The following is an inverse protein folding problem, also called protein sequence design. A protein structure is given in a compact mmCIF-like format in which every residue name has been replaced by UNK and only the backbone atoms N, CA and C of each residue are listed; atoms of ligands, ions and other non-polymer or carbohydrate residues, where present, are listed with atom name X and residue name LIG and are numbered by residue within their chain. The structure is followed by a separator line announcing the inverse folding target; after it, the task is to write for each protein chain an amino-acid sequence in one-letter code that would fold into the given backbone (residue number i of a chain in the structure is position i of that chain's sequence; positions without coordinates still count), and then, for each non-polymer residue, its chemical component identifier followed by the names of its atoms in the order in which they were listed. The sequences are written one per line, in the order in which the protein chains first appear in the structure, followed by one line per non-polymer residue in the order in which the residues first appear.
data_IF_152798611276
#
_entry.id   IF_152798611276
#
_cell.length_a   1.000
_cell.length_b   1.000
_cell.length_c   1.000
_cell.angle_alpha   90.00
_cell.angle_beta   90.00
_cell.angle_gamma   90.00
#
_symmetry.space_group_name_H-M   'P 1'
#
loop_
_entity.id
_entity.type
_entity.pdbx_description
1 polymer ?
#
# COMPACT_ATOMS: atom_id res chain seq x y z
N UNK A 1 24.85 22.69 -9.50
CA UNK A 1 24.68 21.28 -8.86
C UNK A 1 23.20 20.79 -8.71
N UNK A 2 22.96 19.77 -8.87
CA UNK A 2 21.58 18.61 -9.16
C UNK A 2 21.24 18.73 -7.10
N UNK A 3 20.04 19.32 -6.78
CA UNK A 3 20.23 19.64 -5.37
C UNK A 3 19.76 17.66 -5.31
N UNK A 4 19.75 17.15 -4.32
CA UNK A 4 19.12 15.84 -3.77
C UNK A 4 17.61 16.32 -3.77
N UNK A 5 16.78 15.62 -3.86
CA UNK A 5 15.19 15.50 -3.90
C UNK A 5 15.03 14.39 -2.62
N UNK A 6 14.62 14.43 -1.39
CA UNK A 6 14.51 13.78 -0.27
C UNK A 6 13.16 13.85 0.40
N UNK A 7 12.04 13.06 0.53
CA UNK A 7 10.77 12.93 0.85
C UNK A 7 10.87 12.36 2.42
N UNK A 8 10.10 12.79 3.47
CA UNK A 8 9.75 12.92 4.44
C UNK A 8 8.50 13.08 4.95
N UNK A 9 7.69 12.02 5.40
CA UNK A 9 6.00 11.93 5.43
C UNK A 9 6.44 12.06 7.21
N UNK A 10 5.56 12.38 7.58
CA UNK A 10 5.25 13.37 9.16
C UNK A 10 3.70 13.36 9.36
N UNK A 11 3.52 13.04 10.55
CA UNK A 11 2.44 13.72 11.21
C UNK A 11 2.44 15.36 11.41
N UNK A 12 0.74 15.88 10.77
CA UNK A 12 1.21 17.27 11.47
C UNK A 12 1.44 17.63 13.02
N UNK A 13 1.20 17.16 13.65
CA UNK A 13 1.70 17.29 15.20
C UNK A 13 3.33 17.03 15.80
N UNK A 14 3.87 16.24 14.72
CA UNK A 14 5.29 15.72 14.64
C UNK A 14 5.78 17.06 14.12
N UNK A 15 5.46 17.93 13.02
CA UNK A 15 5.88 18.98 12.25
C UNK A 15 6.22 20.13 13.41
N UNK A 16 4.35 19.95 13.73
CA UNK A 16 4.28 21.25 14.62
C UNK A 16 4.88 21.40 15.74
N UNK A 17 5.80 20.31 16.60
CA UNK A 17 5.99 20.20 17.38
C UNK A 17 5.42 19.76 18.70
N UNK A 18 4.15 19.28 18.60
CA UNK A 18 3.10 19.05 19.53
C UNK A 18 2.83 17.38 19.69
N UNK A 19 3.91 16.63 19.21
CA UNK A 19 4.02 15.31 19.36
C UNK A 19 5.36 15.27 18.97
N UNK A 20 5.85 13.99 20.01
CA UNK A 20 7.35 13.05 19.35
C UNK A 20 6.96 11.87 18.77
N UNK A 21 5.41 11.45 18.16
CA UNK A 21 5.31 10.38 17.20
C UNK A 21 6.91 10.61 15.73
N UNK A 22 7.54 9.77 15.37
CA UNK A 22 8.37 9.58 14.78
C UNK A 22 8.04 10.52 13.25
N UNK A 23 9.06 10.69 12.05
CA UNK A 23 9.02 11.16 11.06
C UNK A 23 9.26 9.63 10.16
N UNK A 24 9.09 9.36 8.70
CA UNK A 24 9.51 8.26 7.65
C UNK A 24 10.42 9.19 6.62
N UNK A 25 11.63 8.35 6.33
CA UNK A 25 12.26 9.46 5.49
C UNK A 25 12.82 8.18 4.54
N UNK A 26 11.96 8.75 2.85
CA UNK A 26 12.32 7.74 2.17
C UNK A 26 13.90 7.44 1.87
N UNK A 27 13.77 5.86 1.70
CA UNK A 27 15.05 4.95 1.52
C UNK A 27 15.69 4.76 2.71
N UNK A 28 15.19 5.36 3.80
CA UNK A 28 16.02 5.24 5.11
C UNK A 28 15.15 4.61 6.33
N UNK A 29 13.98 4.97 5.77
CA UNK A 29 13.06 4.51 7.34
C UNK A 29 12.63 5.67 8.28
N UNK A 30 11.93 5.21 9.67
CA UNK A 30 11.89 5.65 10.07
C UNK A 30 12.89 6.91 10.84
N UNK A 31 12.59 8.32 11.11
CA UNK A 31 13.35 9.15 11.28
C UNK A 31 12.98 9.55 13.23
N UNK A 32 13.64 9.90 14.20
CA UNK A 32 13.34 10.72 15.10
C UNK A 32 12.23 12.08 14.58
N UNK A 33 11.75 12.45 16.01
CA UNK A 33 10.63 13.41 15.74
C UNK A 33 11.44 15.20 15.67
N UNK A 34 12.71 15.18 15.95
CA UNK A 34 13.66 16.25 16.20
C UNK A 34 14.24 16.16 14.49
N UNK A 35 14.77 15.35 14.12
CA UNK A 35 15.12 15.32 13.29
C UNK A 35 13.74 15.68 11.81
N UNK A 36 13.27 14.95 11.79
CA UNK A 36 11.86 15.12 11.15
C UNK A 36 11.33 16.95 11.17
N UNK A 37 11.71 17.33 12.54
CA UNK A 37 11.32 18.75 12.62
C UNK A 37 12.54 19.33 12.47
N UNK A 38 13.53 18.99 12.13
CA UNK A 38 14.83 20.02 11.62
C UNK A 38 14.80 20.14 10.44
N UNK A 39 14.34 18.97 9.18
CA UNK A 39 14.34 19.04 7.96
C UNK A 39 12.99 19.39 7.35
N UNK A 40 11.72 19.70 8.31
CA UNK A 40 10.88 20.44 7.99
C UNK A 40 11.07 22.21 8.32
N UNK A 41 12.27 22.49 9.06
CA UNK A 41 12.19 24.02 9.16
C UNK A 41 12.51 24.64 7.63
N UNK A 42 12.88 23.58 6.83
CA UNK A 42 13.89 23.99 5.91
C UNK A 42 13.26 23.55 4.05
N UNK A 43 12.25 22.29 4.56
CA UNK A 43 11.42 22.03 3.27
C UNK A 43 10.36 22.46 3.18
N UNK A 44 9.86 22.15 1.95
CA UNK A 44 8.39 22.61 1.42
C UNK A 44 7.83 21.76 1.94
N UNK A 45 6.60 22.05 2.59
CA UNK A 45 5.77 21.38 3.60
C UNK A 45 4.69 21.21 2.61
N UNK A 46 3.94 19.93 2.39
CA UNK A 46 2.98 19.73 1.44
C UNK A 46 1.40 18.63 2.44
N UNK A 47 0.27 19.22 2.08
CA UNK A 47 -0.41 18.25 3.25
C UNK A 47 -0.68 17.15 2.51
N UNK A 48 -0.87 15.96 2.82
CA UNK A 48 -0.98 14.60 2.72
C UNK A 48 -1.88 14.15 3.11
N UNK A 49 -2.84 14.23 2.23
CA UNK A 49 -4.20 14.01 2.67
C UNK A 49 -4.80 12.99 1.31
N UNK A 50 -6.20 12.39 1.39
CA UNK A 50 -6.53 11.05 0.35
C UNK A 50 -6.98 12.07 -0.22
N UNK A 51 -6.68 12.59 -1.73
CA UNK A 51 -7.60 13.20 -2.96
C UNK A 51 -8.61 12.67 -3.28
N UNK A 52 -8.81 11.65 -3.09
CA UNK A 52 -10.06 10.93 -3.59
C UNK A 52 -11.21 11.17 -2.78
N UNK A 53 -10.97 11.54 -1.08
CA UNK A 53 -11.78 12.03 -0.13
C UNK A 53 -12.14 10.76 0.45
N UNK A 54 -11.43 9.20 0.25
CA UNK A 54 -11.78 8.09 0.29
C UNK A 54 -11.62 7.66 1.93
N UNK A 55 -10.18 8.59 2.67
CA UNK A 55 -9.70 7.49 3.92
C UNK A 55 -10.31 8.18 5.03
N UNK A 56 -11.28 7.37 5.31
CA UNK A 56 -10.94 6.23 6.89
C UNK A 56 -11.77 5.43 7.07
N UNK A 57 -12.10 4.08 6.08
CA UNK A 57 -12.63 2.68 6.60
C UNK A 57 -13.02 2.00 5.51
N UNK A 58 -11.99 0.61 5.23
CA UNK A 58 -12.06 -0.24 4.89
C UNK A 58 -10.57 -1.01 4.69
N UNK A 59 -9.68 -0.52 5.28
CA UNK A 59 -8.26 -1.40 5.17
C UNK A 59 -8.23 -1.44 7.22
N UNK A 60 -9.11 -1.20 7.66
CA UNK A 60 -9.73 -1.56 9.35
C UNK A 60 -10.26 -2.24 9.75
N UNK A 61 -9.86 -3.72 10.25
CA UNK A 61 -10.56 -4.44 10.97
C UNK A 61 -11.16 -5.48 10.02
N UNK A 62 -11.16 -6.90 9.95
CA UNK A 62 -10.66 -7.52 11.39
C UNK A 62 -10.18 -9.09 10.96
N UNK A 63 -9.37 -9.25 11.99
CA UNK A 63 -9.18 -10.87 12.53
C UNK A 63 -10.26 -11.04 14.07
N UNK A 64 -11.36 -10.43 13.90
CA UNK A 64 -11.91 -11.20 15.35
C UNK A 64 -12.00 -12.05 15.62
N UNK A 65 -10.96 -12.46 16.75
CA UNK A 65 -11.12 -14.45 17.74
C UNK A 65 -11.10 -13.55 19.02
N UNK A 66 -12.16 -13.88 19.26
CA UNK A 66 -12.38 -13.74 20.95
C UNK A 66 -11.33 -14.79 21.55
N UNK A 67 -10.35 -13.99 22.55
CA UNK A 67 -9.84 -14.80 23.09
C UNK A 67 -10.08 -15.27 24.66
N UNK A 68 -10.31 -17.21 24.55
CA UNK A 68 -10.87 -17.68 25.82
C UNK A 68 -9.06 -18.57 25.62
N UNK A 69 -8.37 -18.19 26.58
CA UNK A 69 -7.67 -18.64 27.53
C UNK A 69 -7.13 -17.78 28.51
N UNK A 70 -8.11 -18.68 29.95
CA UNK A 70 -7.57 -18.13 30.90
C UNK A 70 -6.28 -18.90 31.45
N UNK A 71 -5.72 -18.16 32.14
CA UNK A 71 -4.66 -18.29 32.87
C UNK A 71 -4.23 -17.39 34.06
N UNK A 72 -4.34 -17.59 35.16
CA UNK A 72 -4.58 -17.53 36.16
C UNK A 72 -3.36 -16.51 37.02
N UNK A 73 -3.27 -15.74 37.12
CA UNK A 73 -2.39 -14.35 37.78
C UNK A 73 -3.04 -13.51 39.03
N UNK A 74 -2.94 -13.60 40.10
CA UNK A 74 -3.26 -13.07 41.70
C UNK A 74 -3.52 -11.60 41.00
N UNK A 75 -4.19 -10.92 42.06
CA UNK A 75 -4.64 -9.80 43.27
C UNK A 75 -3.96 -8.62 42.57
N UNK A 76 -4.37 -7.52 41.96
CA UNK A 76 -4.24 -6.46 42.05
C UNK A 76 -5.43 -5.51 41.84
N UNK A 77 -5.81 -4.48 42.80
CA UNK A 77 -6.21 -3.85 43.13
C UNK A 77 -6.57 -2.37 41.89
N UNK A 78 -8.15 -1.80 41.83
CA UNK A 78 -8.29 -1.52 40.61
C UNK A 78 -7.87 0.39 40.81
N UNK A 79 -7.70 0.48 39.49
CA UNK A 79 -7.61 2.06 39.41
C UNK A 79 -8.53 2.37 38.48
N UNK A 80 -9.75 3.39 38.65
CA UNK A 80 -10.69 4.05 38.06
C UNK A 80 -10.91 4.51 36.50
N UNK A 81 -11.70 4.13 35.66
CA UNK A 81 -11.90 4.67 34.50
C UNK A 81 -12.46 5.45 34.18
N UNK A 82 -11.63 6.38 33.67
CA UNK A 82 -11.98 7.73 32.84
C UNK A 82 -11.52 8.07 31.67
N UNK A 83 -11.60 8.10 30.33
CA UNK A 83 -11.30 8.01 29.12
C UNK A 83 -12.45 7.93 28.51
N UNK A 84 -13.65 8.51 28.67
CA UNK A 84 -14.52 8.82 27.43
C UNK A 84 -14.48 10.63 27.58
N UNK A 85 -14.24 10.78 26.17
CA UNK A 85 -14.32 12.32 25.42
C UNK A 85 -12.88 12.80 25.52
N UNK A 86 -12.17 12.79 24.57
CA UNK A 86 -11.46 13.91 23.49
C UNK A 86 -12.37 13.84 22.30
N UNK A 87 -13.47 13.99 22.30
CA UNK A 87 -13.66 14.79 20.72
C UNK A 87 -14.06 16.06 20.96
N UNK A 88 -12.86 16.74 19.89
CA UNK A 88 -12.10 18.10 20.11
C UNK A 88 -12.14 18.44 18.60
N UNK A 89 -12.64 18.90 17.87
CA UNK A 89 -12.15 20.03 17.08
C UNK A 89 -11.38 19.46 15.76
N UNK A 90 -12.22 18.99 14.95
CA UNK A 90 -11.80 19.42 12.88
C UNK A 90 -12.44 20.91 12.97
N UNK A 91 -10.69 21.73 13.15
CA UNK A 91 -10.62 22.81 12.60
C UNK A 91 -10.44 21.98 10.85
N UNK A 92 -11.31 22.48 10.30
CA UNK A 92 -11.37 22.48 8.61
C UNK A 92 -10.24 23.17 8.16
N UNK A 93 -9.28 22.23 7.67
CA UNK A 93 -8.26 22.33 7.07
C UNK A 93 -8.77 23.33 5.69
N UNK A 94 -8.54 24.67 5.88
CA UNK A 94 -8.34 25.41 4.34
C UNK A 94 -7.36 24.55 3.24
N UNK A 95 -7.83 23.31 3.29
CA UNK A 95 -7.07 22.35 2.26
C UNK A 95 -7.96 22.35 0.88
N UNK A 96 -7.26 22.72 -0.15
CA UNK A 96 -7.96 22.86 -1.19
C UNK A 96 -8.87 21.58 -1.48
N UNK A 97 -9.94 21.91 -2.41
CA UNK A 97 -10.90 20.92 -2.56
C UNK A 97 -10.09 19.33 -2.67
N UNK A 98 -10.94 18.21 -2.63
CA UNK A 98 -10.67 16.82 -3.33
C UNK A 98 -10.17 17.14 -4.99
N UNK A 99 -9.29 16.79 -4.91
CA UNK A 99 -8.86 16.88 -6.42
C UNK A 99 -9.87 15.62 -7.16
N UNK A 100 -10.93 15.42 -7.51
CA UNK A 100 -10.88 14.34 -7.76
C UNK A 100 -10.11 13.85 -9.16
N UNK A 101 -10.03 12.81 -9.13
CA UNK A 101 -9.38 12.38 -10.40
C UNK A 101 -10.25 12.60 -11.55
N UNK A 102 -9.45 13.42 -12.41
CA UNK A 102 -10.15 14.06 -13.72
C UNK A 102 -9.64 12.82 -14.41
N UNK A 103 -11.18 12.11 -14.86
CA UNK A 103 -11.35 10.69 -15.00
C UNK A 103 -11.01 10.59 -16.38
N UNK A 104 -9.47 10.34 -16.60
CA UNK A 104 -8.29 10.44 -17.26
C UNK A 104 -7.40 9.27 -16.72
N UNK A 105 -6.84 9.14 -17.51
CA UNK A 105 -5.74 7.85 -17.58
C UNK A 105 -4.32 8.28 -16.57
N UNK A 106 -4.08 9.45 -16.28
CA UNK A 106 -3.13 9.94 -16.19
C UNK A 106 -3.19 10.58 -14.63
N UNK A 107 -3.05 9.74 -13.33
CA UNK A 107 -2.73 10.39 -11.58
C UNK A 107 -2.27 11.41 -11.86
N UNK A 108 -2.60 12.64 -10.43
CA UNK A 108 -2.49 13.79 -10.05
C UNK A 108 -1.39 13.60 -9.37
N UNK A 109 -0.65 14.64 -9.20
CA UNK A 109 0.91 14.73 -8.45
C UNK A 109 0.02 13.79 -6.90
N UNK A 110 -0.91 14.67 -6.62
CA UNK A 110 -1.27 14.14 -4.93
C UNK A 110 -2.11 12.86 -4.80
N UNK A 111 -1.99 12.19 -6.10
CA UNK A 111 -2.61 10.41 -6.18
C UNK A 111 -1.63 10.06 -6.03
N UNK A 112 -0.58 10.51 -6.91
CA UNK A 112 0.91 9.80 -6.39
C UNK A 112 1.89 9.65 -5.39
N UNK A 113 1.91 11.08 -4.35
CA UNK A 113 2.26 11.37 -3.41
C UNK A 113 1.80 10.16 -2.61
N UNK A 114 0.30 10.82 -2.47
CA UNK A 114 -0.67 9.05 -1.55
C UNK A 114 -0.22 8.17 -1.61
N UNK A 115 -0.35 7.78 -2.95
CA UNK A 115 -0.17 6.08 -3.05
C UNK A 115 1.56 5.64 -2.94
N UNK A 116 2.28 6.50 -3.34
CA UNK A 116 3.64 6.19 -2.28
C UNK A 116 4.01 5.94 -1.24
N UNK A 117 3.21 6.90 -0.40
CA UNK A 117 2.98 6.84 0.55
C UNK A 117 2.35 6.11 1.56
N UNK A 118 1.33 5.16 0.97
CA UNK A 118 0.32 4.54 0.99
C UNK A 118 1.21 2.94 1.23
N UNK A 119 1.71 3.10 0.22
CA UNK A 119 2.58 1.66 0.13
C UNK A 119 4.34 1.75 0.83
N UNK A 120 4.81 2.52 0.40
CA UNK A 120 6.09 2.96 1.10
C UNK A 120 7.66 1.88 -0.07
N UNK A 121 6.87 0.78 -0.88
CA UNK A 121 7.68 -0.21 -1.60
C UNK A 121 6.86 -0.55 -2.44
N UNK A 122 7.71 -0.92 -3.49
CA UNK A 122 6.95 -1.79 -4.56
C UNK A 122 6.03 -2.71 -4.56
N UNK A 123 4.69 -2.45 -4.23
CA UNK A 123 3.24 -3.61 -4.02
C UNK A 123 3.71 -5.34 -4.04
N UNK A 124 4.90 -5.61 -5.46
CA UNK A 124 4.99 -6.74 -5.56
C UNK A 124 5.70 -7.68 -4.44
N UNK A 125 5.31 -9.12 -4.22
CA UNK A 125 5.46 -9.45 -2.79
C UNK A 125 7.31 -9.85 -2.35
N UNK A 126 7.60 -9.36 -1.54
CA UNK A 126 9.15 -9.03 -0.92
C UNK A 126 9.76 -8.11 -2.24
N UNK A 127 9.40 -7.43 -2.39
CA UNK A 127 10.22 -6.44 -3.01
C UNK A 127 10.33 -5.30 -2.51
N UNK A 128 12.15 -4.31 -2.28
CA UNK A 128 12.04 -3.49 -1.28
C UNK A 128 12.54 -2.13 -1.95
N UNK A 129 11.98 -2.05 -3.36
CA UNK A 129 12.02 -0.89 -4.35
C UNK A 129 11.77 0.26 -3.69
N UNK A 130 12.22 1.39 -3.28
CA UNK A 130 11.39 2.34 -2.51
C UNK A 130 9.88 2.82 -3.54
N UNK A 131 8.88 3.35 -2.91
CA UNK A 131 7.57 3.91 -3.71
C UNK A 131 7.70 4.90 -4.96
N UNK A 132 8.98 5.77 -4.49
CA UNK A 132 9.27 7.23 -4.96
C UNK A 132 10.88 6.27 -5.96
N UNK A 133 10.78 5.23 -6.48
CA UNK A 133 11.87 4.61 -7.50
C UNK A 133 10.82 3.50 -8.37
N UNK A 134 9.51 4.11 -7.62
CA UNK A 134 8.45 3.19 -8.67
C UNK A 134 7.24 4.10 -9.61
N UNK A 135 7.28 3.75 -10.67
CA UNK A 135 5.94 3.98 -11.72
C UNK A 135 4.93 4.05 -11.08
N UNK A 136 3.88 4.69 -10.95
CA UNK A 136 2.28 4.50 -10.52
C UNK A 136 1.46 4.25 -11.73
N UNK A 137 0.90 2.70 -11.74
CA UNK A 137 0.50 2.12 -12.08
C UNK A 137 -1.13 1.10 -11.82
N UNK A 138 -2.31 1.35 -13.01
CA UNK A 138 -3.00 0.94 -12.33
C UNK A 138 -3.69 -0.64 -12.17
N UNK A 139 -3.87 -1.19 -10.86
CA UNK A 139 -4.03 -2.35 -10.50
C UNK A 139 -4.67 -3.03 -11.50
N UNK A 140 -6.23 -2.93 -11.27
CA UNK A 140 -7.32 -3.23 -12.98
C UNK A 140 -6.60 -2.06 -13.72
N UNK A 141 -6.37 -2.78 -15.37
CA UNK A 141 -5.57 -2.03 -16.01
C UNK A 141 -6.78 -1.11 -16.63
N UNK A 142 -6.91 0.57 -16.41
CA UNK A 142 -7.52 1.46 -17.41
C UNK A 142 -7.76 1.07 -18.75
N UNK A 143 -9.08 1.26 -19.22
CA UNK A 143 -9.35 1.00 -20.42
C UNK A 143 -9.40 2.30 -20.92
N UNK A 144 -8.84 2.68 -21.93
CA UNK A 144 -8.73 3.53 -22.97
C UNK A 144 -9.59 4.19 -23.97
N UNK A 145 -10.42 2.83 -24.22
CA UNK A 145 -11.29 3.02 -25.53
C UNK A 145 -12.88 3.11 -24.80
N UNK A 146 -13.42 2.44 -23.75
CA UNK A 146 -14.09 2.67 -22.71
C UNK A 146 -13.95 2.83 -21.28
N UNK A 147 -13.58 4.22 -20.72
CA UNK A 147 -12.78 3.74 -19.40
C UNK A 147 -13.56 3.43 -18.65
N UNK A 148 -15.02 3.58 -18.59
CA UNK A 148 -16.35 2.80 -17.83
C UNK A 148 -16.23 1.11 -17.11
N UNK A 149 -15.39 0.99 -18.75
CA UNK A 149 -15.39 -0.66 -17.98
C UNK A 149 -14.12 -0.96 -17.60
N UNK A 150 -13.12 0.00 -18.21
CA UNK A 150 -11.65 -0.46 -17.11
C UNK A 150 -11.32 -0.19 -15.75
N UNK A 151 -10.39 -0.03 -14.86
CA UNK A 151 -10.26 0.13 -14.08
C UNK A 151 -10.10 1.97 -13.69
N UNK A 152 -10.76 3.05 -12.68
CA UNK A 152 -10.72 4.17 -12.42
C UNK A 152 -9.20 4.43 -11.97
N UNK A 153 -8.62 5.86 -12.49
CA UNK A 153 -7.34 6.35 -11.77
C UNK A 153 -7.77 6.95 -10.52
N UNK A 154 -7.98 5.93 -9.24
CA UNK A 154 -8.31 5.96 -8.24
C UNK A 154 -7.15 6.04 -7.23
N UNK A 155 -7.19 5.96 -6.09
CA UNK A 155 -6.36 5.58 -4.89
C UNK A 155 -6.22 4.49 -4.93
N UNK A 156 -7.29 3.67 -4.75
CA UNK A 156 -7.51 2.17 -4.36
C UNK A 156 -7.22 1.52 -5.44
N UNK A 157 -7.49 2.21 -6.79
CA UNK A 157 -6.73 1.32 -8.17
C UNK A 157 -5.22 1.61 -8.21
N UNK A 158 -4.95 2.35 -7.63
CA UNK A 158 -3.66 2.95 -8.13
C UNK A 158 -2.33 2.23 -7.14
N UNK A 159 -0.91 1.45 -7.36
CA UNK A 159 -0.11 1.15 -7.17
C UNK A 159 1.76 1.39 -7.50
N UNK A 160 2.63 1.44 -6.20
CA UNK A 160 3.84 1.65 -6.84
C UNK A 160 4.71 0.17 -7.02
N UNK A 161 4.68 0.64 -8.76
CA UNK A 161 5.68 -1.18 -9.19
C UNK A 161 6.72 -0.26 -9.84
N UNK A 162 7.69 -1.07 -9.42
CA UNK A 162 9.65 -1.01 -10.05
C UNK A 162 9.28 -1.19 -11.32
N UNK A 163 9.95 -0.45 -12.16
CA UNK A 163 10.25 -1.31 -13.76
C UNK A 163 10.44 -2.50 -13.77
N UNK A 164 11.19 -3.43 -13.36
CA UNK A 164 10.94 -4.76 -13.22
C UNK A 164 9.38 -5.46 -13.03
N UNK A 165 8.79 -5.09 -12.24
CA UNK A 165 8.17 -5.84 -11.91
C UNK A 165 6.33 -5.23 -12.25
N UNK A 166 6.43 -4.23 -12.86
CA UNK A 166 5.37 -3.55 -13.88
C UNK A 166 5.80 -3.65 -15.29
N UNK A 167 6.99 -4.57 -15.90
CA UNK A 167 6.96 -5.24 -16.78
C UNK A 167 6.07 -6.96 -16.76
N UNK A 168 6.57 -7.45 -15.52
CA UNK A 168 5.92 -8.64 -14.90
C UNK A 168 4.58 -8.76 -15.02
N UNK A 169 3.71 -7.89 -14.22
CA UNK A 169 2.51 -7.24 -14.37
C UNK A 169 1.96 -7.50 -16.02
N UNK A 170 2.21 -6.70 -16.71
CA UNK A 170 1.53 -6.14 -18.31
C UNK A 170 2.13 -7.53 -18.98
N UNK A 171 3.28 -7.76 -18.88
CA UNK A 171 3.66 -9.12 -20.29
C UNK A 171 3.78 -10.31 -19.10
N UNK A 172 3.70 -10.53 -18.00
CA UNK A 172 4.19 -11.83 -17.68
C UNK A 172 3.58 -12.40 -16.99
N UNK A 173 2.65 -12.62 -17.06
CA UNK A 173 1.17 -13.01 -16.54
C UNK A 173 0.93 -13.54 -15.42
N UNK A 174 1.60 -12.14 -14.32
CA UNK A 174 0.95 -11.79 -13.24
C UNK A 174 -0.61 -11.29 -12.83
N UNK A 175 -1.17 -11.81 -11.79
CA UNK A 175 -2.52 -10.89 -11.48
C UNK A 175 -2.33 -10.17 -10.38
N UNK A 176 -3.78 -9.17 -10.77
CA UNK A 176 -3.93 -8.57 -9.40
C UNK A 176 -5.54 -8.96 -9.04
N UNK A 177 -5.70 -9.09 -8.11
CA UNK A 177 -7.16 -9.42 -7.56
C UNK A 177 -7.46 -8.44 -5.88
N UNK A 178 -8.31 -7.37 -6.15
CA UNK A 178 -8.68 -6.79 -5.23
C UNK A 178 -9.96 -7.19 -4.85
N UNK A 179 -10.03 -7.36 -3.68
CA UNK A 179 -11.27 -8.29 -2.66
C UNK A 179 -12.22 -7.34 -2.26
N UNK A 180 -13.35 -7.67 -1.52
CA UNK A 180 -14.23 -6.66 -1.66
C UNK A 180 -14.28 -6.48 -0.25
N UNK A 181 -13.44 -7.23 0.70
CA UNK A 181 -12.85 -6.79 2.02
C UNK A 181 -11.85 -5.30 2.10
N UNK A 182 -11.51 -5.10 0.69
CA UNK A 182 -10.19 -4.23 0.58
C UNK A 182 -8.73 -4.59 0.38
N UNK A 183 -9.09 -6.16 0.59
CA UNK A 183 -7.60 -6.61 0.43
C UNK A 183 -7.09 -6.89 -0.93
N UNK A 184 -5.53 -7.13 -1.32
CA UNK A 184 -5.22 -7.48 -2.49
C UNK A 184 -4.45 -8.62 -2.19
N UNK A 185 -4.40 -9.08 -3.52
CA UNK A 185 -3.91 -10.71 -3.86
C UNK A 185 -3.17 -10.60 -4.77
N UNK A 186 -1.62 -10.62 -5.29
CA UNK A 186 -1.24 -10.94 -6.73
C UNK A 186 -0.81 -12.60 -6.94
N UNK A 187 -1.13 -12.95 -8.17
CA UNK A 187 -1.27 -14.27 -8.48
C UNK A 187 -0.04 -14.58 -9.38
N UNK A 188 0.55 -15.17 -9.45
CA UNK A 188 1.78 -15.37 -10.06
C UNK A 188 1.28 -16.48 -11.47
N UNK A 189 1.99 -16.17 -12.80
CA UNK A 189 2.40 -17.46 -13.75
C UNK A 189 1.82 -18.36 -13.19
N UNK A 190 2.39 -19.06 -11.93
CA UNK A 190 2.12 -20.20 -11.90
C UNK A 190 1.33 -20.85 -11.14
N UNK A 191 0.36 -19.76 -10.82
CA UNK A 191 -0.86 -19.82 -10.15
C UNK A 191 -0.85 -19.69 -8.63
N UNK A 192 0.24 -19.41 -7.86
CA UNK A 192 0.85 -19.04 -6.59
C UNK A 192 0.62 -18.02 -6.32
N UNK A 193 -0.38 -17.59 -4.78
CA UNK A 193 -1.46 -16.40 -4.74
C UNK A 193 -0.37 -15.89 -3.62
N UNK A 194 -0.18 -14.54 -3.54
CA UNK A 194 0.24 -13.44 -2.36
C UNK A 194 -0.41 -12.58 -2.32
N UNK A 195 -0.82 -12.47 -0.80
CA UNK A 195 -2.14 -11.67 -0.62
C UNK A 195 -0.50 -10.01 -0.12
N UNK A 196 -0.90 -9.21 -0.40
CA UNK A 196 -0.15 -7.75 -0.17
C UNK A 196 -0.87 -6.59 0.55
N UNK A 197 -0.22 -6.19 0.92
CA UNK A 197 -1.21 -4.96 2.20
C UNK A 197 0.35 -3.58 2.05
N UNK A 198 -0.31 -2.48 2.29
CA UNK A 198 0.26 -1.35 2.68
C UNK A 198 0.88 -1.12 3.67
N UNK A 199 2.69 -0.92 3.37
CA UNK A 199 3.06 -0.66 4.55
C UNK A 199 4.07 0.26 5.09
N UNK A 200 3.56 1.31 4.10
CA UNK A 200 4.20 2.45 3.86
C UNK A 200 4.16 3.73 4.66
N UNK A 201 4.63 4.82 5.15
CA UNK A 201 4.18 5.47 6.07
C UNK A 201 3.22 6.16 6.46
N UNK A 202 2.05 5.93 5.83
CA UNK A 202 0.74 6.30 6.23
C UNK A 202 0.10 4.89 7.14
N UNK A 203 0.08 3.75 6.71
CA UNK A 203 -0.24 3.02 7.70
C UNK A 203 0.74 2.92 9.37
N UNK A 204 1.99 3.12 9.35
CA UNK A 204 2.62 3.50 10.34
C UNK A 204 2.72 4.43 11.00
N UNK A 205 2.20 5.68 10.79
CA UNK A 205 1.94 6.66 10.97
C UNK A 205 0.59 6.87 11.92
N UNK A 206 -0.18 6.47 10.86
CA UNK A 206 -1.47 6.62 11.24
C UNK A 206 -2.50 5.82 12.22
N UNK A 207 -1.73 4.67 12.53
CA UNK A 207 -2.78 4.28 13.82
C UNK A 207 -2.69 2.49 14.01
N UNK A 208 -2.27 1.44 14.98
CA UNK A 208 -1.73 0.58 14.96
C UNK A 208 -0.90 -0.17 14.07
N UNK A 209 -0.08 -0.83 14.71
CA UNK A 209 0.78 -1.48 13.98
C UNK A 209 0.35 -2.84 12.96
N UNK A 210 0.64 -2.51 11.95
CA UNK A 210 0.14 -4.07 11.41
C UNK A 210 0.59 -5.09 11.64
N UNK A 211 -0.55 -6.27 12.40
CA UNK A 211 0.01 -7.17 13.15
C UNK A 211 0.58 -7.97 11.89
N UNK A 212 1.79 -8.33 12.45
CA UNK A 212 2.51 -9.63 11.56
C UNK A 212 1.60 -10.82 10.97
N UNK A 213 1.64 -11.05 9.98
CA UNK A 213 0.42 -11.85 9.72
C UNK A 213 1.04 -13.29 10.74
N UNK A 214 0.50 -13.93 11.31
CA UNK A 214 1.09 -15.16 12.56
C UNK A 214 1.49 -15.96 11.13
N UNK A 215 2.85 -16.69 10.65
CA UNK A 215 3.62 -17.28 9.81
C UNK A 215 2.66 -18.66 9.71
N UNK A 216 2.21 -18.85 10.79
CA UNK A 216 1.09 -20.02 10.75
C UNK A 216 -0.29 -20.55 9.70
N UNK A 217 -0.58 -20.06 9.55
CA UNK A 217 -1.84 -19.43 8.70
C UNK A 217 -1.79 -19.83 6.91
N UNK A 218 -0.47 -19.76 6.37
CA UNK A 218 -0.60 -20.44 4.70
C UNK A 218 -0.55 -21.86 5.31
N UNK A 219 -1.09 -21.92 4.31
CA UNK A 219 -1.30 -23.39 4.07
C UNK A 219 0.14 -24.14 3.55
N UNK A 220 0.75 -25.16 4.14
CA UNK A 220 2.22 -25.04 3.79
C UNK A 220 2.05 -26.05 2.06
N UNK A 221 2.29 -24.96 0.60
CA UNK A 221 2.21 -25.01 -1.01
C UNK A 221 2.36 -26.96 -0.35
N UNK A 222 1.75 -27.75 -1.20
CA UNK A 222 1.93 -28.63 -0.85
C UNK A 222 3.24 -29.21 -1.84
N UNK A 223 4.21 -29.63 -1.34
CA UNK A 223 5.66 -29.86 -2.11
C UNK A 223 5.53 -30.26 -3.15
N UNK A 224 5.07 -29.47 -4.49
CA UNK A 224 5.43 -30.59 -6.00
C UNK A 224 6.71 -30.57 -6.33
N UNK A 225 7.36 -31.84 -6.04
CA UNK A 225 8.55 -32.54 -6.86
C UNK A 225 9.19 -31.38 -7.99
N UNK A 226 10.07 -30.66 -8.03
CA UNK A 226 10.67 -30.24 -9.17
C UNK A 226 10.41 -31.07 -10.35
N UNK A 227 10.03 -31.96 -10.80
CA UNK A 227 9.92 -32.16 -12.13
C UNK A 227 8.22 -32.47 -12.19
N UNK A 228 7.70 -32.15 -11.27
CA UNK A 228 5.65 -31.54 -11.02
C UNK A 228 5.84 -30.15 -11.70
N UNK A 229 6.78 -29.49 -11.07
CA UNK A 229 7.17 -27.83 -11.08
C UNK A 229 7.20 -27.53 -12.54
N UNK A 230 8.14 -28.17 -13.26
CA UNK A 230 8.76 -28.26 -14.42
C UNK A 230 7.56 -28.89 -15.26
N UNK A 231 6.85 -29.67 -15.34
CA UNK A 231 5.79 -30.22 -15.86
C UNK A 231 4.58 -29.13 -16.04
N UNK A 232 4.59 -28.22 -14.83
CA UNK A 232 3.20 -27.39 -14.87
C UNK A 232 3.39 -26.34 -15.60
N UNK A 233 4.97 -26.45 -15.03
CA UNK A 233 5.56 -24.48 -16.02
C UNK A 233 5.46 -24.85 -17.59
N UNK A 234 5.49 -26.50 -18.12
CA UNK A 234 5.47 -26.37 -19.86
C UNK A 234 4.10 -26.70 -20.35
N UNK A 235 3.11 -26.94 -19.06
CA UNK A 235 1.32 -27.07 -19.79
C UNK A 235 1.18 -25.54 -19.55
N UNK A 236 1.88 -24.48 -18.39
CA UNK A 236 0.79 -22.85 -18.86
C UNK A 236 1.93 -22.10 -20.10
N UNK A 237 3.38 -22.50 -20.11
CA UNK A 237 3.60 -22.00 -21.05
C UNK A 237 3.44 -22.25 -22.43
N UNK A 238 2.83 -23.65 -22.68
CA UNK A 238 1.99 -24.23 -23.84
C UNK A 238 1.14 -23.51 -24.12
N UNK A 239 -0.43 -23.26 -22.96
CA UNK A 239 -1.61 -22.81 -22.84
C UNK A 239 -1.26 -20.78 -23.24
N UNK A 240 -0.09 -20.30 -22.32
CA UNK A 240 0.07 -18.96 -23.38
C UNK A 240 -0.30 -18.80 -24.05
N UNK A 241 0.85 -19.54 -24.77
CA UNK A 241 1.46 -19.57 -26.54
C UNK A 241 0.59 -20.26 -27.52
N UNK A 242 -0.75 -20.70 -27.19
CA UNK A 242 -1.72 -20.78 -27.90
C UNK A 242 -2.74 -20.01 -28.34
N UNK A 243 -2.60 -18.70 -28.13
CA UNK A 243 -3.43 -17.96 -28.34
C UNK A 243 -2.79 -16.87 -29.54
N UNK A 244 -1.74 -16.24 -29.51
CA UNK A 244 -0.87 -15.72 -30.41
C UNK A 244 0.18 -15.82 -31.40
N UNK A 245 -1.20 -15.88 -32.44
CA UNK A 245 -0.42 -16.62 -33.89
C UNK A 245 -0.58 -15.32 -34.79
N UNK A 246 -1.33 -14.01 -34.11
CA UNK A 246 -1.39 -13.02 -35.18
C UNK A 246 0.10 -11.80 -34.55
N UNK A 247 0.55 -11.82 -35.38
CA UNK A 247 1.94 -10.86 -35.39
C UNK A 247 1.37 -9.16 -35.10
N UNK A 248 1.96 -8.44 -34.26
CA UNK A 248 1.34 -7.07 -33.80
C UNK A 248 0.76 -5.98 -35.31
N UNK A 249 0.42 -5.23 -35.55
CA UNK A 249 0.51 -4.71 -36.43
C UNK A 249 1.27 -3.32 -36.28
N UNK A 250 2.28 -2.81 -37.41
CA UNK A 250 3.30 -1.83 -37.19
C UNK A 250 2.57 -0.52 -37.11
#
# INVERSE_FOLDING_TARGET
ARKALVHVIATRATVDGTSEQPGWLDGFGIIDADQARDIAATATIRPLLDPDGAAAAKNTAAAGVTPTHQMDTGQADPVDDTASAIAAAAATPSGDPPEQSAGGYRPSERQQDYVRALWGSCMFPHCDVPAWDCDIDHNKAYNHVNPADGGQTAVENLGPFCRKHHRGKTFGGWELTRHEDGTLTITSPLGMTYPVAATGPIPLLGGTEPTRPDTEQVPDPKTRTRSEQHAARIRSERAHNAGDDEPPPF
#
